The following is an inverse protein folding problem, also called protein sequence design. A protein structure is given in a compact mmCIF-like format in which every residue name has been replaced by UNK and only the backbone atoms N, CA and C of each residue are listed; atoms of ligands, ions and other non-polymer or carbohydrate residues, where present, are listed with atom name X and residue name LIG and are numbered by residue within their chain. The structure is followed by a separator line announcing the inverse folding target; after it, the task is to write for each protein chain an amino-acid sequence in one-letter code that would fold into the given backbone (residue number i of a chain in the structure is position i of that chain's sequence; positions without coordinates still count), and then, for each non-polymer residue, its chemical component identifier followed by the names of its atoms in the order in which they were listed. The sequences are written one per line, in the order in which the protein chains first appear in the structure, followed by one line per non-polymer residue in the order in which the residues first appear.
data_IF_407562668038
#
_entry.id   IF_407562668038
#
_cell.length_a   1.000
_cell.length_b   1.000
_cell.length_c   1.000
_cell.angle_alpha   90.00
_cell.angle_beta   90.00
_cell.angle_gamma   90.00
#
_symmetry.space_group_name_H-M   'P 1'
#
loop_
_entity.id
_entity.type
_entity.pdbx_description
1 polymer ?
#
# COMPACT_ATOMS: atom_id res chain seq x y z
N UNK A 1 5.93 -19.75 13.21
CA UNK A 1 6.65 -18.83 12.44
C UNK A 1 8.39 -18.89 13.10
N UNK A 2 9.05 -18.30 12.18
CA UNK A 2 10.66 -18.62 12.82
C UNK A 2 10.93 -17.01 12.92
N UNK A 3 12.28 -17.13 13.72
CA UNK A 3 12.55 -15.55 13.98
C UNK A 3 13.00 -14.96 12.72
N UNK A 4 13.45 -15.58 11.67
CA UNK A 4 13.72 -14.66 10.52
C UNK A 4 12.35 -14.22 9.77
N UNK A 5 11.31 -15.34 9.58
CA UNK A 5 10.63 -15.01 9.26
C UNK A 5 9.71 -13.55 10.10
N UNK A 6 9.26 -13.78 11.00
CA UNK A 6 8.99 -13.22 12.21
C UNK A 6 9.97 -11.42 11.42
N UNK A 7 11.01 -11.49 11.41
CA UNK A 7 12.07 -10.48 11.44
C UNK A 7 11.41 -9.55 9.97
N UNK A 8 11.72 -10.94 8.66
CA UNK A 8 11.21 -10.39 7.22
C UNK A 8 9.81 -9.67 7.52
N UNK A 9 8.85 -9.97 8.19
CA UNK A 9 7.45 -9.66 8.31
C UNK A 9 7.39 -8.27 8.95
N UNK A 10 8.24 -7.64 10.15
CA UNK A 10 8.75 -6.73 10.81
C UNK A 10 9.22 -5.95 9.70
N UNK A 11 10.08 -6.12 8.66
CA UNK A 11 10.59 -5.32 7.46
C UNK A 11 10.39 -4.64 6.70
N UNK A 12 8.96 -5.53 6.48
CA UNK A 12 7.43 -5.08 5.25
C UNK A 12 6.78 -4.06 6.08
N UNK A 13 6.12 -4.16 6.96
CA UNK A 13 5.63 -3.90 8.04
C UNK A 13 5.47 -2.22 8.47
N UNK A 14 7.57 -1.92 8.41
CA UNK A 14 7.63 -0.91 8.13
C UNK A 14 7.48 0.08 6.88
N UNK A 15 8.41 -0.93 5.67
CA UNK A 15 8.00 -0.14 4.25
C UNK A 15 6.43 0.30 4.68
N UNK A 16 5.37 -0.40 4.78
CA UNK A 16 4.06 -0.60 4.97
C UNK A 16 3.64 0.66 5.64
N UNK A 17 3.98 1.01 6.37
CA UNK A 17 3.80 2.03 7.74
C UNK A 17 4.40 3.28 6.99
N UNK A 18 5.49 3.67 6.24
CA UNK A 18 6.06 4.37 6.13
C UNK A 18 4.92 5.15 4.81
N UNK A 19 5.11 4.10 3.43
CA UNK A 19 4.09 4.60 2.56
C UNK A 19 2.35 4.95 3.16
N UNK A 20 2.03 4.55 4.06
CA UNK A 20 1.41 5.29 4.52
C UNK A 20 1.56 6.40 4.93
N UNK A 21 2.44 7.18 6.11
CA UNK A 21 2.55 8.07 6.42
C UNK A 21 2.64 8.98 5.59
N UNK A 22 3.66 8.70 4.58
CA UNK A 22 4.00 9.52 2.92
C UNK A 22 2.93 10.08 2.14
N UNK A 23 1.79 8.89 1.98
CA UNK A 23 0.90 9.14 1.50
C UNK A 23 -0.20 9.81 1.93
N UNK A 24 -0.62 10.32 3.12
CA UNK A 24 -1.07 10.61 4.37
C UNK A 24 -0.66 12.51 4.33
N UNK A 25 1.20 12.27 4.42
CA UNK A 25 1.69 13.64 4.57
C UNK A 25 0.99 14.31 2.81
N UNK A 26 1.81 14.06 1.86
CA UNK A 26 1.29 14.15 0.62
C UNK A 26 0.02 15.12 0.55
N UNK A 27 -1.14 14.43 0.86
CA UNK A 27 -2.27 14.94 0.96
C UNK A 27 -3.09 15.65 2.48
N UNK A 28 -2.07 16.41 3.37
CA UNK A 28 -2.37 16.80 4.68
C UNK A 28 -2.94 18.29 4.28
N UNK A 29 -4.17 18.49 4.17
CA UNK A 29 -4.58 19.61 4.32
C UNK A 29 -5.81 19.79 2.72
N UNK A 30 -5.25 18.90 2.30
CA UNK A 30 -5.85 18.89 0.37
C UNK A 30 -7.62 18.59 0.97
N UNK A 31 -8.06 19.38 0.34
CA UNK A 31 -9.52 18.59 -0.13
C UNK A 31 -9.58 18.04 -1.52
N UNK A 32 -10.56 17.08 -1.62
CA UNK A 32 -10.09 16.16 -2.96
C UNK A 32 -10.31 16.78 -4.19
N UNK A 33 -11.03 18.07 -4.25
CA UNK A 33 -10.68 18.84 -5.60
C UNK A 33 -9.18 19.09 -5.59
N UNK A 34 -8.63 19.65 -4.93
CA UNK A 34 -7.20 19.96 -4.65
C UNK A 34 -6.29 18.97 -5.14
N UNK A 35 -6.33 17.25 -4.95
CA UNK A 35 -5.88 16.17 -5.23
C UNK A 35 -6.33 16.00 -6.33
N UNK A 36 -6.92 16.17 -7.18
CA UNK A 36 -7.79 15.87 -8.73
C UNK A 36 -6.99 16.34 -9.79
N UNK A 37 -6.35 18.03 -9.29
CA UNK A 37 -6.06 18.99 -9.48
C UNK A 37 -4.27 18.51 -9.46
N UNK A 38 -3.71 17.73 -8.81
CA UNK A 38 -2.42 18.02 -8.28
C UNK A 38 -2.01 16.61 -8.95
N UNK A 39 -1.39 16.55 -10.65
CA UNK A 39 -0.78 14.90 -10.75
C UNK A 39 0.24 14.84 -9.85
N UNK A 40 0.96 15.87 -9.75
CA UNK A 40 1.96 15.44 -9.15
C UNK A 40 2.31 14.33 -7.32
N UNK A 41 1.15 15.00 -7.16
CA UNK A 41 0.51 14.90 -5.94
C UNK A 41 0.03 13.24 -5.92
N UNK A 42 -0.59 13.18 -7.03
CA UNK A 42 -1.40 11.48 -7.14
C UNK A 42 -1.07 10.96 -7.81
N UNK A 43 0.52 11.16 -8.34
CA UNK A 43 1.52 9.66 -8.65
C UNK A 43 2.66 9.93 -7.54
N UNK A 44 2.87 10.77 -6.43
CA UNK A 44 3.12 10.43 -5.28
C UNK A 44 2.20 9.35 -4.48
N UNK A 45 1.36 9.79 -4.49
CA UNK A 45 0.49 8.69 -3.51
C UNK A 45 0.25 7.59 -3.87
N UNK A 46 -0.07 7.47 -5.20
CA UNK A 46 0.15 5.88 -6.04
C UNK A 46 0.93 5.17 -5.65
N UNK A 47 1.68 5.45 -6.36
CA UNK A 47 3.35 5.33 -5.80
C UNK A 47 3.30 4.06 -4.67
N UNK A 48 2.96 5.20 -3.55
CA UNK A 48 2.68 4.66 -1.97
C UNK A 48 2.15 3.75 -1.45
N UNK A 49 0.57 3.70 -2.35
CA UNK A 49 -0.55 2.55 -2.58
C UNK A 49 0.35 1.18 -3.23
N UNK A 50 1.29 1.85 -4.33
CA UNK A 50 1.71 0.75 -4.76
C UNK A 50 2.45 -0.19 -4.03
N UNK A 51 3.65 0.48 -3.12
CA UNK A 51 4.83 -0.35 -2.04
C UNK A 51 4.18 -1.07 -1.27
N UNK A 52 2.47 -0.36 -1.09
CA UNK A 52 1.58 -0.89 0.63
C UNK A 52 1.23 -1.89 -0.21
N UNK A 53 0.97 -1.82 -1.06
CA UNK A 53 0.19 -3.51 -1.62
C UNK A 53 1.49 -4.42 -1.83
N UNK A 54 2.71 -3.95 -2.21
CA UNK A 54 3.85 -4.78 -2.71
C UNK A 54 4.69 -5.44 -1.61
N UNK A 55 4.58 -4.58 -0.15
CA UNK A 55 4.89 -5.28 1.06
C UNK A 55 3.91 -6.06 1.60
N UNK A 56 2.71 -5.91 1.51
CA UNK A 56 1.87 -6.52 2.04
C UNK A 56 1.79 -8.20 1.00
N UNK A 57 1.99 -8.31 -0.53
CA UNK A 57 2.12 -8.89 -0.98
C UNK A 57 3.39 -10.67 -0.23
N UNK A 58 4.42 -9.56 -0.41
CA UNK A 58 5.05 -10.01 0.21
C UNK A 58 5.57 -10.44 1.43
N UNK A 59 4.54 -10.19 2.45
CA UNK A 59 4.00 -10.59 3.93
C UNK A 59 3.43 -11.88 3.45
N UNK A 60 2.45 -12.24 2.38
CA UNK A 60 1.90 -12.97 2.48
C UNK A 60 2.15 -14.26 1.61
N UNK A 61 3.27 -13.89 0.92
CA UNK A 61 3.99 -15.22 0.06
C UNK A 61 4.82 -15.37 0.95
N UNK A 62 5.44 -14.56 1.92
CA UNK A 62 6.86 -14.67 2.54
C UNK A 62 6.64 -15.83 3.97
N UNK A 63 5.58 -15.13 4.53
CA UNK A 63 5.10 -15.36 6.05
C UNK A 63 3.76 -15.46 6.47
N UNK A 64 3.08 -16.36 5.60
CA UNK A 64 1.76 -16.85 5.12
C UNK A 64 0.89 -17.08 6.57
N UNK A 65 2.34 -17.15 8.31
CA UNK A 65 1.60 -17.81 8.81
C UNK A 65 1.30 -16.04 9.74
N UNK A 66 1.65 -15.59 9.73
CA UNK A 66 1.56 -14.08 9.66
C UNK A 66 0.57 -13.56 9.22
N UNK A 67 0.43 -13.54 7.85
CA UNK A 67 -1.08 -13.21 7.56
C UNK A 67 -2.18 -13.79 8.06
N UNK A 68 -2.37 -15.06 8.45
CA UNK A 68 -3.38 -16.05 8.85
C UNK A 68 -3.86 -15.42 10.79
N UNK A 69 -2.63 -14.67 11.21
CA UNK A 69 -2.57 -14.77 12.66
C UNK A 69 -3.00 -12.92 12.56
N UNK A 70 -3.43 -12.54 11.60
CA UNK A 70 -3.50 -10.91 11.18
C UNK A 70 -5.01 -10.98 10.40
N UNK A 71 -5.95 -11.75 10.50
CA UNK A 71 -7.01 -11.85 9.32
C UNK A 71 -7.53 -10.07 9.07
N UNK A 72 -7.64 -9.52 10.19
CA UNK A 72 -8.09 -8.39 10.13
C UNK A 72 -8.13 -7.11 9.00
N UNK A 73 -6.26 -7.42 8.96
CA UNK A 73 -6.04 -6.63 7.43
C UNK A 73 -6.61 -7.08 6.49
N UNK A 74 -6.76 -5.96 5.12
CA UNK A 74 -7.42 -6.78 4.48
C UNK A 74 -6.16 -7.21 3.05
N UNK A 75 -5.46 -7.92 3.36
CA UNK A 75 -4.43 -8.57 2.31
C UNK A 75 -4.90 -9.00 0.79
N UNK A 76 -5.64 -9.32 0.52
CA UNK A 76 -6.34 -9.70 -0.55
C UNK A 76 -6.47 -8.33 -1.37
N UNK A 77 -7.03 -7.60 -0.65
CA UNK A 77 -7.70 -6.07 -1.35
C UNK A 77 -6.62 -5.19 -1.50
N UNK A 78 -5.52 -5.20 -0.37
CA UNK A 78 -4.22 -4.37 -0.69
C UNK A 78 -3.32 -5.17 -2.32
N UNK A 79 -3.26 -6.03 -2.22
CA UNK A 79 -2.50 -6.91 -3.37
C UNK A 79 -3.45 -6.68 -4.97
N UNK A 80 -4.84 -6.84 -4.64
CA UNK A 80 -5.50 -6.19 -5.57
C UNK A 80 -5.27 -5.03 -6.20
N UNK A 81 -5.15 -4.33 -4.98
CA UNK A 81 -5.18 -2.71 -5.56
C UNK A 81 -4.02 -2.24 -6.10
N UNK A 82 -2.99 -3.27 -5.72
CA UNK A 82 -1.42 -2.71 -6.35
C UNK A 82 -1.21 -3.43 -7.58
N UNK A 83 -1.92 -4.27 -8.11
CA UNK A 83 -2.10 -5.07 -9.39
C UNK A 83 -2.55 -4.34 -9.99
N UNK A 84 -3.57 -3.62 -9.91
CA UNK A 84 -4.91 -2.57 -10.47
C UNK A 84 -3.80 -1.21 -11.18
N UNK A 85 -3.18 -0.83 -9.95
CA UNK A 85 -2.45 0.13 -10.10
C UNK A 85 -1.00 0.31 -10.86
N UNK A 86 -0.25 -0.93 -10.75
CA UNK A 86 0.53 -1.25 -11.66
C UNK A 86 0.64 -1.51 -13.03
N UNK A 87 -0.75 -2.26 -13.52
CA UNK A 87 -0.89 -2.95 -14.83
C UNK A 87 -1.83 -2.37 -14.93
N UNK A 88 -2.65 -1.04 -14.83
CA UNK A 88 -3.66 -0.30 -15.44
C UNK A 88 -3.56 0.79 -15.03
N UNK A 89 -2.39 1.64 -14.92
CA UNK A 89 -1.92 3.20 -14.18
C UNK A 89 -3.06 3.79 -15.25
N UNK A 90 -3.28 3.74 -16.62
CA UNK A 90 -4.01 5.29 -17.05
C UNK A 90 -5.61 4.39 -17.13
N UNK A 91 -6.32 3.71 -16.30
CA UNK A 91 -7.34 3.46 -15.93
C UNK A 91 -7.62 3.53 -14.15
N UNK A 92 -6.86 4.25 -13.20
CA UNK A 92 -6.98 4.54 -12.44
C UNK A 92 -8.06 5.23 -12.23
N UNK A 93 -8.82 5.39 -10.93
CA UNK A 93 -9.87 6.17 -10.52
C UNK A 93 -9.62 7.18 -9.56
N UNK A 94 -9.32 7.94 -9.93
CA UNK A 94 -8.52 9.02 -8.76
C UNK A 94 -9.67 9.16 -7.74
N UNK A 95 -11.20 9.67 -8.23
CA UNK A 95 -12.00 9.16 -7.13
C UNK A 95 -12.28 8.34 -5.84
N UNK A 96 -11.07 7.10 -6.43
CA UNK A 96 -11.43 5.69 -5.02
C UNK A 96 -10.35 5.85 -4.54
N UNK A 97 -8.88 6.46 -4.91
CA UNK A 97 -8.10 6.34 -4.46
C UNK A 97 -7.71 7.44 -3.09
#
# INVERSE_FOLDING_TARGET
MSAAANSRAFDYLDHMLEAITLAMSFTEGMAKPDFLADRKTQQAVILNLIVLGEAASKIALECPEFTAAHPSLPWLEMRGMRNRMAHGYFDIDLDVV
#
